data_IF_397225081973
#
_entry.id   IF_397225081973
#
_cell.length_a   1.000
_cell.length_b   1.000
_cell.length_c   1.000
_cell.angle_alpha   90.00
_cell.angle_beta   90.00
_cell.angle_gamma   90.00
#
_symmetry.space_group_name_H-M   'P 1'
#
loop_
_entity.id
_entity.type
_entity.pdbx_description
1 polymer ?
#
# COMPACT_ATOMS: atom_id res chain seq x y z
N UNK A 1 -38.06 32.69 44.06
CA UNK A 1 -36.35 31.73 44.24
C UNK A 1 -36.68 30.24 43.52
N UNK A 2 -37.29 29.77 42.35
CA UNK A 2 -36.94 28.70 41.65
C UNK A 2 -36.52 28.61 40.32
N UNK A 3 -36.22 29.56 39.57
CA UNK A 3 -35.72 29.13 38.43
C UNK A 3 -34.20 28.83 38.44
N UNK A 4 -33.53 28.97 39.06
CA UNK A 4 -32.22 28.52 39.28
C UNK A 4 -31.76 26.97 39.17
N UNK A 5 -32.82 26.29 39.26
CA UNK A 5 -31.81 25.16 39.43
C UNK A 5 -32.25 24.11 38.28
N UNK A 6 -33.26 24.30 37.33
CA UNK A 6 -33.56 23.77 36.10
C UNK A 6 -32.33 24.00 35.12
N UNK A 7 -31.62 24.84 35.25
CA UNK A 7 -30.56 25.40 33.93
C UNK A 7 -29.46 24.55 34.33
N UNK A 8 -29.15 24.49 35.84
CA UNK A 8 -27.96 23.63 36.18
C UNK A 8 -28.07 21.92 35.66
N UNK A 9 -28.97 21.64 35.89
CA UNK A 9 -29.71 19.91 35.61
C UNK A 9 -29.66 20.30 34.25
N UNK A 10 -30.09 21.01 33.63
CA UNK A 10 -30.04 20.69 31.66
C UNK A 10 -28.25 20.78 31.52
N UNK A 11 -27.74 21.58 32.19
CA UNK A 11 -26.23 22.03 31.90
C UNK A 11 -25.38 20.67 32.05
N UNK A 12 -25.68 20.16 33.32
CA UNK A 12 -24.81 18.77 33.45
C UNK A 12 -25.55 17.74 32.78
N UNK A 13 -26.57 18.02 32.17
CA UNK A 13 -27.26 16.41 31.64
C UNK A 13 -26.09 16.98 29.81
N UNK A 14 -26.42 18.01 29.40
CA UNK A 14 -25.40 18.31 28.08
C UNK A 14 -23.82 17.77 28.49
N UNK A 15 -23.72 18.18 29.50
CA UNK A 15 -21.81 18.27 30.00
C UNK A 15 -21.85 15.80 29.78
N UNK A 16 -22.66 15.89 30.65
CA UNK A 16 -22.60 13.78 30.30
C UNK A 16 -22.77 13.32 29.28
N UNK A 17 -23.81 14.06 28.43
CA UNK A 17 -23.92 13.44 27.29
C UNK A 17 -22.74 13.90 26.37
N UNK A 18 -21.84 15.21 26.73
CA UNK A 18 -20.62 15.12 25.96
C UNK A 18 -19.32 14.09 25.96
N UNK A 19 -19.78 13.35 27.59
CA UNK A 19 -18.73 12.34 27.74
C UNK A 19 -19.10 10.47 26.91
N UNK A 20 -20.15 10.88 26.28
CA UNK A 20 -20.81 9.47 25.72
C UNK A 20 -19.59 9.47 23.90
N UNK A 21 -19.32 8.64 24.27
CA UNK A 21 -17.72 8.04 22.92
C UNK A 21 -17.86 9.21 21.78
N UNK A 22 -17.08 9.51 20.91
CA UNK A 22 -17.21 10.35 19.83
C UNK A 22 -16.76 9.20 18.84
N UNK A 23 -18.07 8.08 18.70
CA UNK A 23 -18.54 7.48 17.76
C UNK A 23 -18.34 7.77 16.11
N UNK A 24 -17.58 7.10 15.57
CA UNK A 24 -17.65 7.19 14.07
C UNK A 24 -18.80 6.95 13.19
N UNK A 25 -19.04 7.61 12.32
CA UNK A 25 -20.38 7.45 11.56
C UNK A 25 -20.13 5.96 10.81
N UNK A 26 -21.04 5.34 10.78
CA UNK A 26 -21.05 3.59 10.13
C UNK A 26 -21.27 3.86 8.60
N UNK A 27 -21.13 4.87 7.69
CA UNK A 27 -21.43 5.62 6.85
C UNK A 27 -19.30 5.17 5.62
N UNK A 28 -18.61 5.69 6.84
CA UNK A 28 -16.90 5.96 6.86
C UNK A 28 -16.93 4.90 6.74
N UNK A 29 -16.63 3.86 7.79
CA UNK A 29 -16.78 2.40 7.98
C UNK A 29 -17.12 1.38 6.97
N UNK A 30 -18.19 1.99 6.14
CA UNK A 30 -19.26 0.84 4.93
C UNK A 30 -18.23 1.30 3.76
N UNK A 31 -17.53 2.49 3.76
CA UNK A 31 -16.78 2.70 2.23
C UNK A 31 -15.17 2.41 2.55
N UNK A 32 -14.75 1.93 3.98
CA UNK A 32 -13.44 1.52 4.36
C UNK A 32 -13.51 0.14 3.70
N UNK A 33 -14.60 -0.68 4.22
CA UNK A 33 -14.53 -1.79 4.12
C UNK A 33 -15.08 -2.48 2.29
N UNK A 34 -15.53 -1.37 1.96
CA UNK A 34 -15.61 -1.52 0.35
C UNK A 34 -14.62 -1.76 -0.07
N UNK A 35 -13.63 -0.39 0.19
CA UNK A 35 -12.48 -0.04 -0.51
C UNK A 35 -11.05 -1.19 -0.21
N UNK A 36 -11.30 -1.98 0.73
CA UNK A 36 -11.27 -3.21 0.95
C UNK A 36 -11.57 -4.57 0.16
N UNK A 37 -12.53 -4.87 -0.03
CA UNK A 37 -13.38 -5.85 -0.39
C UNK A 37 -12.69 -5.48 -2.08
N UNK A 38 -12.54 -4.34 -2.74
CA UNK A 38 -12.26 -4.14 -3.90
C UNK A 38 -10.86 -4.19 -4.35
N UNK A 39 -10.12 -4.22 -3.03
CA UNK A 39 -8.87 -4.56 -3.15
C UNK A 39 -8.78 -5.79 -2.91
N UNK A 40 -9.44 -6.73 -2.77
CA UNK A 40 -9.27 -8.10 -2.69
C UNK A 40 -9.70 -8.61 -4.05
N UNK A 41 -10.75 -7.91 -4.77
CA UNK A 41 -11.16 -8.42 -5.95
C UNK A 41 -9.83 -8.20 -6.80
N UNK A 42 -9.26 -6.90 -7.00
CA UNK A 42 -7.74 -6.38 -7.81
C UNK A 42 -7.03 -7.60 -7.54
N UNK A 43 -6.68 -8.05 -6.08
CA UNK A 43 -5.69 -8.82 -6.10
C UNK A 43 -5.88 -10.40 -6.81
N UNK A 44 -7.28 -10.69 -6.50
CA UNK A 44 -7.41 -12.16 -7.10
C UNK A 44 -7.40 -11.99 -8.41
N UNK A 45 -7.61 -10.32 -9.33
CA UNK A 45 -7.51 -10.44 -10.46
C UNK A 45 -6.48 -10.86 -10.93
N UNK A 46 -5.02 -9.91 -10.39
CA UNK A 46 -3.98 -9.68 -10.77
C UNK A 46 -3.06 -11.28 -10.84
N UNK A 47 -3.55 -11.70 -9.33
CA UNK A 47 -3.10 -12.97 -9.96
C UNK A 47 -3.37 -14.08 -10.58
N UNK A 48 -4.86 -14.24 -10.55
CA UNK A 48 -5.08 -15.00 -12.14
C UNK A 48 -4.29 -14.61 -13.46
N UNK A 49 -4.31 -13.50 -13.88
CA UNK A 49 -3.78 -13.12 -14.59
C UNK A 49 -2.15 -13.25 -14.82
N UNK A 50 -1.52 -13.35 -13.84
CA UNK A 50 0.22 -13.95 -13.53
C UNK A 50 0.29 -15.78 -13.91
N UNK A 51 -0.63 -15.90 -13.50
CA UNK A 51 -0.72 -17.74 -13.30
C UNK A 51 -0.92 -17.80 -14.68
N UNK A 52 -2.06 -17.27 -15.46
CA UNK A 52 -2.51 -17.41 -16.96
C UNK A 52 -1.67 -17.26 -18.14
N UNK A 53 -0.67 -16.36 -17.45
CA UNK A 53 0.53 -16.15 -18.52
C UNK A 53 1.88 -17.08 -18.55
N UNK A 54 1.76 -17.81 -17.12
CA UNK A 54 2.92 -18.37 -17.04
C UNK A 54 3.25 -20.08 -17.51
N UNK A 55 2.69 -19.79 -19.29
CA UNK A 55 3.17 -21.25 -20.05
C UNK A 55 4.29 -21.61 -19.98
N UNK A 56 4.27 -22.81 -19.55
CA UNK A 56 5.79 -24.08 -19.44
C UNK A 56 6.62 -23.63 -19.48
N UNK A 57 7.31 -22.73 -18.94
CA UNK A 57 8.42 -22.28 -18.44
C UNK A 57 8.90 -21.69 -17.10
N UNK A 58 8.07 -22.79 -16.18
CA UNK A 58 7.75 -22.48 -14.77
C UNK A 58 8.86 -21.68 -13.87
N UNK A 59 10.03 -21.83 -14.08
CA UNK A 59 10.91 -21.54 -13.01
C UNK A 59 11.59 -20.02 -13.24
N UNK A 60 11.57 -19.41 -14.82
CA UNK A 60 12.19 -18.38 -15.11
C UNK A 60 10.90 -17.46 -15.24
N UNK A 61 9.78 -18.02 -14.99
CA UNK A 61 8.30 -16.84 -15.12
C UNK A 61 7.92 -16.40 -13.47
N UNK A 62 8.48 -17.84 -12.79
CA UNK A 62 7.83 -17.86 -11.34
C UNK A 62 9.30 -16.52 -10.58
N UNK A 63 10.19 -16.79 -11.46
CA UNK A 63 11.34 -15.55 -11.14
C UNK A 63 10.84 -14.15 -11.49
N UNK A 64 10.65 -13.72 -12.78
CA UNK A 64 10.48 -12.39 -12.75
C UNK A 64 8.98 -11.76 -12.30
N UNK A 65 8.62 -12.60 -11.52
CA UNK A 65 7.06 -11.92 -11.42
C UNK A 65 6.95 -12.10 -9.75
N UNK A 66 8.37 -12.69 -8.71
CA UNK A 66 8.12 -12.96 -7.63
C UNK A 66 7.68 -11.22 -6.73
N UNK A 67 8.69 -10.13 -7.11
CA UNK A 67 8.29 -8.81 -6.49
C UNK A 67 6.55 -8.16 -6.27
N UNK A 68 5.99 -8.40 -7.64
CA UNK A 68 4.61 -8.95 -7.78
C UNK A 68 4.29 -9.96 -7.11
N UNK A 69 4.29 -10.80 -7.06
CA UNK A 69 3.34 -12.20 -6.02
C UNK A 69 3.83 -11.22 -4.53
N UNK A 70 4.71 -11.33 -4.26
CA UNK A 70 5.34 -10.51 -2.68
C UNK A 70 4.11 -9.29 -2.33
N UNK A 71 4.33 -8.58 -3.38
CA UNK A 71 3.24 -7.30 -2.65
C UNK A 71 1.53 -7.92 -2.87
N UNK A 72 1.22 -8.66 -3.98
CA UNK A 72 0.38 -9.43 -3.70
C UNK A 72 -0.22 -10.04 -2.69
N UNK A 73 0.83 -10.81 -2.21
CA UNK A 73 0.58 -11.63 -0.41
C UNK A 73 0.39 -10.48 0.58
N UNK A 74 1.51 -9.80 0.57
CA UNK A 74 1.17 -8.56 1.59
C UNK A 74 -0.01 -8.17 1.62
N UNK A 75 -0.49 -7.45 0.59
CA UNK A 75 -1.67 -6.58 0.07
C UNK A 75 -2.40 -7.58 0.57
N UNK A 76 -2.78 -8.93 0.00
CA UNK A 76 -3.88 -9.81 0.79
C UNK A 76 -3.97 -9.88 2.37
N UNK A 77 -2.32 -9.80 2.69
CA UNK A 77 -2.71 -9.93 4.39
C UNK A 77 -3.03 -8.60 5.35
N UNK A 78 -2.50 -8.11 4.36
CA UNK A 78 -2.89 -6.25 4.87
C UNK A 78 -4.44 -6.18 4.70
N UNK A 79 -5.28 -6.42 3.65
CA UNK A 79 -6.72 -6.47 3.54
C UNK A 79 -7.44 -7.37 4.85
N UNK A 80 -7.08 -8.34 4.60
CA UNK A 80 -7.41 -8.79 6.07
C UNK A 80 -6.91 -8.90 6.71
N UNK A 81 -5.96 -8.01 7.36
CA UNK A 81 -6.12 -7.36 9.14
C UNK A 81 -6.98 -5.94 9.13
N UNK A 82 -7.13 -5.37 7.45
CA UNK A 82 -7.88 -3.76 8.13
C UNK A 82 -9.49 -4.42 7.77
N UNK A 83 -9.59 -5.71 7.85
CA UNK A 83 -10.99 -5.63 7.62
C UNK A 83 -11.29 -6.63 8.79
N UNK A 84 -10.37 -7.13 9.26
CA UNK A 84 -10.45 -7.88 11.31
C UNK A 84 -10.80 -6.30 12.11
N UNK A 85 -9.56 -4.71 11.70
CA UNK A 85 -9.87 -4.15 12.83
C UNK A 85 -11.15 -3.37 12.91
N UNK A 86 -11.86 -3.21 11.56
CA UNK A 86 -12.88 -2.25 11.42
C UNK A 86 -14.21 -3.29 11.69
N UNK A 87 -13.95 -4.85 11.92
CA UNK A 87 -15.07 -5.68 11.92
C UNK A 87 -14.96 -5.17 13.77
N UNK A 88 -13.87 -5.63 14.59
CA UNK A 88 -13.79 -5.21 15.79
C UNK A 88 -13.68 -3.87 15.95
N UNK A 89 -13.69 -2.79 15.39
CA UNK A 89 -13.91 -1.18 15.64
C UNK A 89 -15.77 -1.62 15.78
N UNK A 90 -16.52 -2.22 15.22
CA UNK A 90 -18.20 -2.15 15.17
C UNK A 90 -18.90 -3.43 16.93
N UNK A 91 -17.50 -4.38 16.68
CA UNK A 91 -18.28 -5.17 17.41
C UNK A 91 -18.56 -5.10 19.55
N UNK A 92 -17.57 -4.16 19.27
CA UNK A 92 -17.25 -3.43 20.97
C UNK A 92 -18.51 -2.40 21.01
N UNK A 93 -19.29 -1.70 19.91
CA UNK A 93 -19.78 -0.76 20.65
C UNK A 93 -21.45 -1.46 20.32
N UNK A 94 -22.18 -1.42 21.50
CA UNK A 94 -23.89 -1.67 21.86
C UNK A 94 -24.71 -0.49 21.16
N UNK A 95 -24.24 0.42 20.69
CA UNK A 95 -24.55 1.75 19.90
C UNK A 95 -24.93 1.10 18.25
N UNK A 96 -23.75 0.36 17.85
CA UNK A 96 -23.12 -0.19 16.33
C UNK A 96 -22.62 0.83 15.96
N UNK A 97 -22.20 1.92 16.45
CA UNK A 97 -20.61 2.99 15.74
C UNK A 97 -19.47 2.25 16.16
N UNK A 98 -19.21 3.03 15.68
CA UNK A 98 -17.24 2.25 15.19
C UNK A 98 -16.12 3.30 16.56
N UNK A 99 -15.56 2.15 17.07
CA UNK A 99 -14.45 2.65 18.37
C UNK A 99 -13.88 2.92 17.56
N UNK A 100 -13.44 4.60 17.91
CA UNK A 100 -12.26 5.73 17.45
C UNK A 100 -10.74 4.70 17.03
N UNK A 101 -10.52 4.21 18.20
CA UNK A 101 -9.51 3.40 17.85
C UNK A 101 -8.60 2.67 16.96
N UNK A 102 -9.70 1.47 17.30
CA UNK A 102 -9.72 0.01 16.21
C UNK A 102 -10.02 1.07 14.65
N UNK A 103 -10.89 1.95 14.80
CA UNK A 103 -10.89 2.85 13.38
C UNK A 103 -9.84 3.32 12.69
N UNK A 104 -9.19 3.67 13.56
CA UNK A 104 -8.19 4.48 13.11
C UNK A 104 -7.07 3.35 12.63
N UNK A 105 -6.98 2.01 13.07
CA UNK A 105 -5.51 1.11 12.74
C UNK A 105 -6.49 0.53 11.84
N UNK A 106 -7.33 0.13 11.64
CA UNK A 106 -7.93 -0.18 9.94
C UNK A 106 -8.07 0.35 8.89
N UNK A 107 -8.31 1.86 9.03
CA UNK A 107 -8.11 2.79 8.22
C UNK A 107 -6.61 2.98 7.59
N UNK A 108 -5.67 3.23 8.59
CA UNK A 108 -3.63 3.04 8.06
C UNK A 108 -3.61 1.48 7.73
N UNK A 109 -3.95 0.41 7.92
CA UNK A 109 -4.12 -0.89 7.00
C UNK A 109 -4.40 -1.25 5.78
N UNK A 110 -5.88 -0.10 5.90
CA UNK A 110 -6.47 0.27 4.44
C UNK A 110 -5.86 0.83 3.39
N UNK A 111 -5.04 1.82 3.78
CA UNK A 111 -4.34 2.62 2.97
C UNK A 111 -2.84 1.57 2.52
N UNK A 112 -2.57 1.04 3.53
CA UNK A 112 -1.06 0.13 3.77
C UNK A 112 -1.30 -1.18 2.27
N UNK A 113 -2.58 -1.58 2.48
CA UNK A 113 -2.91 -2.62 1.45
C UNK A 113 -3.33 -2.15 0.27
N UNK A 114 -3.88 -0.86 0.13
CA UNK A 114 -3.86 -0.36 -1.18
C UNK A 114 -2.54 0.22 -1.59
N UNK A 115 -1.52 0.64 -0.97
CA UNK A 115 -0.29 0.89 -2.03
C UNK A 115 -0.13 -0.70 -1.98
N UNK A 116 0.24 -1.73 -1.60
CA UNK A 116 0.50 -2.71 -1.63
C UNK A 116 0.33 -3.35 -3.41
N UNK A 117 -1.06 -2.90 -3.63
CA UNK A 117 -2.01 -3.34 -4.68
C UNK A 117 -1.64 -2.57 -5.54
N UNK A 118 -1.03 -0.89 -5.76
CA UNK A 118 -0.50 -0.01 -6.27
C UNK A 118 0.67 -0.72 -7.11
N UNK A 119 1.96 -1.01 -6.05
CA UNK A 119 3.46 -1.82 -6.40
C UNK A 119 3.31 -2.77 -7.17
N UNK A 120 2.41 -3.66 -6.51
CA UNK A 120 2.03 -4.84 -7.61
C UNK A 120 1.63 -4.77 -9.39
N UNK A 121 0.75 -4.13 -9.26
CA UNK A 121 0.63 -3.47 -10.81
C UNK A 121 1.52 -2.89 -11.38
N UNK A 122 2.16 -1.56 -10.40
CA UNK A 122 3.34 -1.34 -11.20
C UNK A 122 4.57 -2.16 -11.32
N UNK A 123 4.80 -2.90 -10.62
CA UNK A 123 5.45 -4.53 -11.28
C UNK A 123 5.40 -4.99 -12.35
N UNK A 124 3.93 -5.66 -12.41
CA UNK A 124 3.37 -5.80 -13.51
C UNK A 124 3.63 -5.25 -15.06
N UNK A 125 3.20 -4.02 -14.50
CA UNK A 125 3.18 -2.88 -15.82
C UNK A 125 4.87 -2.97 -16.52
N UNK A 126 5.93 -2.73 -15.56
CA UNK A 126 7.31 -2.91 -15.64
C UNK A 126 7.55 -3.60 -16.40
N UNK A 127 7.48 -5.17 -16.08
CA UNK A 127 7.68 -7.08 -16.70
C UNK A 127 7.21 -6.43 -17.94
N UNK A 128 6.05 -6.03 -18.45
CA UNK A 128 5.24 -6.25 -19.50
C UNK A 128 6.01 -5.06 -20.29
N UNK A 129 6.34 -4.05 -19.86
CA UNK A 129 7.06 -2.88 -20.54
C UNK A 129 8.63 -3.19 -21.44
N UNK A 130 8.73 -4.00 -20.28
CA UNK A 130 10.61 -4.46 -20.61
C UNK A 130 10.22 -5.92 -22.07
N UNK A 131 9.28 -6.35 -21.86
CA UNK A 131 9.05 -7.46 -22.72
C UNK A 131 8.63 -7.06 -24.35
N UNK A 132 7.81 -5.73 -24.11
CA UNK A 132 7.61 -5.21 -25.27
C UNK A 132 8.74 -4.17 -25.96
N UNK A 133 9.50 -3.30 -24.85
CA UNK A 133 10.75 -2.86 -25.55
C UNK A 133 11.45 -4.16 -25.99
N UNK A 134 11.93 -5.09 -25.60
CA UNK A 134 12.64 -6.20 -26.14
C UNK A 134 12.37 -6.54 -27.48
N UNK A 135 11.15 -6.91 -27.55
CA UNK A 135 10.41 -7.31 -28.98
C UNK A 135 10.81 -6.06 -30.21
N UNK A 136 10.98 -4.60 -29.65
CA UNK A 136 11.03 -3.69 -30.36
C UNK A 136 12.53 -3.79 -31.19
N UNK A 137 13.16 -4.97 -30.14
CA UNK A 137 14.54 -4.43 -30.67
C UNK A 137 15.33 -4.75 -32.19
N UNK A 138 15.85 -3.85 -33.19
CA UNK A 138 16.30 -4.52 -34.09
C UNK A 138 17.43 -5.73 -34.49
N UNK A 139 16.75 -6.44 -35.37
CA UNK A 139 17.94 -8.09 -35.31
C UNK A 139 18.99 -7.35 -35.96
N UNK A 140 19.78 -6.92 -34.77
CA UNK A 140 21.28 -6.79 -35.31
C UNK A 140 21.99 -6.10 -34.30
N UNK A 141 21.71 -5.49 -33.01
CA UNK A 141 22.47 -4.57 -32.10
C UNK A 141 23.29 -5.74 -31.41
N UNK A 142 24.96 -5.51 -31.61
CA UNK A 142 25.55 -6.10 -30.49
C UNK A 142 25.05 -6.17 -29.30
N UNK A 143 25.53 -7.51 -28.68
CA UNK A 143 24.98 -7.95 -27.34
C UNK A 143 25.80 -7.27 -25.93
N UNK A 144 26.98 -6.74 -26.27
CA UNK A 144 27.90 -6.21 -25.36
C UNK A 144 28.21 -4.91 -25.02
N UNK A 145 27.09 -3.92 -26.01
CA UNK A 145 26.90 -2.35 -25.74
C UNK A 145 25.65 -2.30 -25.81
N UNK A 146 24.93 -3.25 -25.29
CA UNK A 146 22.98 -3.52 -25.12
C UNK A 146 22.76 -2.85 -24.36
N UNK A 147 23.72 -3.31 -22.72
CA UNK A 147 22.95 -2.81 -21.48
C UNK A 147 22.83 -1.51 -21.47
N UNK A 148 24.29 -0.61 -21.79
CA UNK A 148 23.92 0.86 -21.03
C UNK A 148 23.52 1.58 -22.27
N UNK A 149 22.72 0.71 -23.33
CA UNK A 149 22.41 1.25 -24.72
C UNK A 149 20.54 1.42 -23.69
N UNK A 150 20.12 -0.04 -23.15
CA UNK A 150 18.86 0.00 -22.94
C UNK A 150 18.85 1.02 -21.77
N UNK A 151 19.13 1.18 -20.99
CA UNK A 151 18.91 2.47 -19.65
C UNK A 151 18.77 3.27 -20.73
N UNK A 152 19.63 4.21 -21.42
CA UNK A 152 19.79 5.29 -22.68
C UNK A 152 18.12 5.47 -23.26
N UNK A 153 17.97 4.10 -23.84
CA UNK A 153 16.74 4.04 -24.78
C UNK A 153 15.92 3.69 -24.13
N UNK A 154 15.70 3.55 -22.96
CA UNK A 154 14.27 3.26 -21.90
C UNK A 154 14.19 4.85 -21.45
N UNK A 155 15.47 5.46 -21.14
CA UNK A 155 14.72 6.73 -20.60
C UNK A 155 14.37 7.89 -21.96
N UNK A 156 14.83 7.67 -23.06
CA UNK A 156 14.39 8.24 -23.95
C UNK A 156 13.23 7.47 -25.12
N UNK A 157 13.52 6.78 -24.62
CA UNK A 157 11.60 6.27 -25.16
C UNK A 157 10.42 6.89 -23.96
N UNK A 158 10.96 6.85 -22.95
CA UNK A 158 10.07 7.04 -21.65
C UNK A 158 9.99 8.93 -21.58
N UNK A 159 10.76 9.25 -22.15
CA UNK A 159 10.92 11.15 -22.31
C UNK A 159 9.40 11.61 -22.93
N UNK A 160 8.68 10.93 -23.79
CA UNK A 160 7.46 11.55 -25.25
C UNK A 160 6.36 10.64 -24.60
N UNK A 161 6.71 9.27 -24.04
CA UNK A 161 5.71 8.55 -24.16
C UNK A 161 4.18 8.34 -23.24
N UNK A 162 3.25 8.30 -23.17
CA UNK A 162 1.62 8.02 -22.36
C UNK A 162 2.09 7.00 -21.29
N UNK A 163 3.34 6.13 -21.18
CA UNK A 163 3.90 4.71 -20.14
C UNK A 163 4.48 5.77 -19.51
N UNK A 164 5.09 6.56 -19.35
CA UNK A 164 6.08 7.76 -18.37
C UNK A 164 5.14 8.26 -17.84
N UNK A 165 3.96 9.07 -18.32
CA UNK A 165 3.31 9.55 -18.09
C UNK A 165 2.17 8.62 -16.43
N UNK A 166 1.90 7.19 -17.05
CA UNK A 166 1.18 6.00 -16.15
C UNK A 166 2.41 5.75 -14.85
N UNK A 167 3.54 5.70 -15.49
CA UNK A 167 4.08 5.67 -14.25
C UNK A 167 4.72 6.54 -13.32
N UNK A 168 4.71 8.01 -13.63
CA UNK A 168 4.33 9.14 -12.50
C UNK A 168 3.13 9.06 -11.86
N UNK A 169 2.06 9.17 -12.54
CA UNK A 169 0.83 9.02 -12.07
C UNK A 169 1.24 7.75 -10.58
N UNK A 170 1.57 6.78 -11.16
CA UNK A 170 1.65 5.08 -10.28
C UNK A 170 2.25 5.89 -9.29
N UNK A 171 3.49 6.51 -9.44
CA UNK A 171 4.13 7.14 -8.62
C UNK A 171 3.85 7.91 -7.13
N UNK A 172 3.17 8.86 -8.16
CA UNK A 172 2.17 9.51 -7.10
C UNK A 172 1.57 9.37 -6.40
N UNK A 173 0.40 8.89 -6.87
CA UNK A 173 -0.69 7.78 -6.24
C UNK A 173 0.09 6.90 -5.15
N UNK A 174 0.97 6.23 -5.23
CA UNK A 174 1.61 5.93 -4.51
C UNK A 174 2.10 6.10 -3.17
N UNK A 175 2.71 7.27 -3.44
CA UNK A 175 3.32 8.07 -2.23
C UNK A 175 2.66 8.58 -1.32
N UNK A 176 0.99 9.32 -1.96
CA UNK A 176 -0.13 9.61 -1.24
C UNK A 176 -0.51 8.97 -0.55
N UNK A 177 -0.81 7.21 -1.05
CA UNK A 177 -1.40 6.24 -0.42
C UNK A 177 -0.51 6.15 0.61
N UNK A 178 0.83 6.02 0.47
CA UNK A 178 1.89 4.89 1.56
C UNK A 178 2.04 6.25 3.01
N UNK A 179 2.38 7.54 2.35
CA UNK A 179 2.41 8.15 3.57
C UNK A 179 1.51 9.80 3.80
N UNK A 180 0.93 10.06 3.06
CA UNK A 180 0.24 11.42 3.09
C UNK A 180 -1.23 10.43 4.02
N UNK A 181 -1.79 9.96 3.64
CA UNK A 181 -2.88 9.27 3.55
C UNK A 181 -3.09 8.65 5.18
N UNK A 182 -2.17 7.44 5.37
CA UNK A 182 -2.34 7.36 7.21
C UNK A 182 -1.32 8.35 7.84
N UNK A 183 -0.52 9.47 7.35
CA UNK A 183 -0.29 10.27 8.33
C UNK A 183 -1.69 11.80 8.60
N UNK A 184 -2.51 11.81 7.57
CA UNK A 184 -3.55 12.28 7.95
C UNK A 184 -5.25 11.69 8.68
N UNK A 185 -4.60 10.41 8.73
CA UNK A 185 -5.55 9.43 9.61
C UNK A 185 -5.09 9.59 10.87
N UNK A 186 -3.60 9.48 11.56
CA UNK A 186 -2.98 9.85 12.50
C UNK A 186 -3.54 11.65 13.42
N UNK A 187 -3.10 12.43 11.88
CA UNK A 187 -3.45 13.44 12.44
C UNK A 187 -5.24 14.27 12.81
N UNK A 188 -5.97 13.73 12.25
CA UNK A 188 -7.20 13.69 12.08
C UNK A 188 -7.71 12.76 13.22
N UNK A 189 -7.26 11.64 13.85
CA UNK A 189 -7.79 11.36 14.98
C UNK A 189 -8.46 11.69 15.84
N UNK A 190 -9.29 11.36 16.62
CA UNK A 190 -10.01 11.71 17.39
C UNK A 190 -9.37 11.72 18.98
N UNK A 191 -8.12 10.46 18.54
CA UNK A 191 -7.38 10.41 20.09
C UNK A 191 -6.43 11.35 20.80
N UNK A 192 -6.75 11.85 21.58
CA UNK A 192 -5.87 13.02 22.39
C UNK A 192 -5.20 12.81 23.09
N UNK A 193 -3.68 13.44 22.59
CA UNK A 193 -2.57 13.25 23.76
C UNK A 193 -1.47 12.36 23.16
N UNK A 194 -0.57 11.65 24.16
CA UNK A 194 0.71 10.73 23.84
C UNK A 194 0.00 9.30 23.05
N UNK A 195 -1.20 8.93 23.12
CA UNK A 195 -2.23 7.87 22.15
C UNK A 195 -1.95 7.51 20.85
N UNK A 196 -1.57 9.38 19.81
CA UNK A 196 -1.11 9.39 19.19
C UNK A 196 0.05 8.64 18.25
N UNK A 197 1.16 8.52 19.28
CA UNK A 197 2.44 7.89 18.89
C UNK A 197 1.91 6.31 18.82
N UNK A 198 1.33 5.68 19.36
CA UNK A 198 0.95 4.36 19.30
C UNK A 198 0.53 4.21 17.77
N UNK A 199 -0.07 4.78 16.77
CA UNK A 199 -1.15 5.04 15.28
C UNK A 199 0.55 5.12 14.63
N UNK A 200 1.29 5.95 14.99
CA UNK A 200 3.00 5.99 14.03
C UNK A 200 3.86 4.78 14.31
N UNK A 201 3.94 4.56 15.57
CA UNK A 201 4.34 3.05 15.93
C UNK A 201 3.78 1.96 15.40
N UNK A 202 2.37 1.65 15.26
CA UNK A 202 1.89 0.54 14.49
C UNK A 202 1.98 0.76 13.11
N UNK A 203 2.12 2.46 12.14
CA UNK A 203 2.11 2.42 10.75
C UNK A 203 3.80 1.77 10.46
N UNK A 204 4.92 1.97 11.29
CA UNK A 204 6.05 1.63 11.28
C UNK A 204 6.21 -0.16 11.58
N UNK A 205 5.54 -0.20 12.70
CA UNK A 205 5.76 -1.83 12.84
C UNK A 205 5.39 -2.65 11.89
N UNK A 206 4.59 -2.32 10.70
CA UNK A 206 3.54 -2.62 9.64
C UNK A 206 4.87 -2.51 8.66
N UNK A 207 5.50 -1.01 8.42
CA UNK A 207 5.93 -0.90 6.84
C UNK A 207 7.46 -1.92 7.24
N UNK A 208 8.29 -1.92 8.35
CA UNK A 208 9.51 -2.80 9.02
C UNK A 208 9.61 -3.84 8.05
N UNK A 209 8.35 -4.75 8.43
CA UNK A 209 8.69 -6.34 7.89
C UNK A 209 8.00 -6.19 6.61
N UNK A 210 6.97 -5.43 5.91
CA UNK A 210 6.61 -5.25 4.47
C UNK A 210 8.04 -5.04 3.74
N UNK A 211 8.88 -4.07 3.73
CA UNK A 211 9.80 -3.39 3.00
C UNK A 211 11.29 -4.74 3.23
N UNK A 212 10.91 -4.92 4.23
CA UNK A 212 12.05 -6.41 4.52
C UNK A 212 11.74 -7.55 3.18
N UNK A 213 10.32 -7.96 3.65
CA UNK A 213 9.91 -9.32 2.37
C UNK A 213 10.31 -8.57 0.90
N UNK A 214 10.17 -7.19 0.64
CA UNK A 214 10.24 -6.70 -0.32
C UNK A 214 11.42 -6.48 -0.83
N UNK A 215 12.53 -6.16 0.10
CA UNK A 215 14.12 -6.58 0.09
C UNK A 215 14.66 -7.50 -0.18
N UNK A 216 14.02 -8.57 0.53
CA UNK A 216 14.34 -10.13 0.27
C UNK A 216 13.94 -10.66 -1.31
N UNK A 217 12.62 -10.49 -1.35
CA UNK A 217 11.81 -10.51 -3.28
C UNK A 217 12.89 -9.72 -4.49
N UNK A 218 13.18 -8.53 -4.03
CA UNK A 218 13.65 -7.75 -4.78
C UNK A 218 15.38 -8.26 -4.56
N UNK A 219 16.07 -9.01 -4.26
CA UNK A 219 16.77 -9.87 -4.06
C UNK A 219 17.45 -11.08 -4.97
N UNK A 220 16.01 -11.87 -4.45
CA UNK A 220 15.93 -12.62 -5.73
C UNK A 220 15.88 -12.51 -6.77
N UNK A 221 15.22 -11.41 -7.14
CA UNK A 221 14.63 -11.47 -8.30
C UNK A 221 15.90 -10.66 -9.25
N UNK A 222 16.35 -10.00 -8.93
CA UNK A 222 16.99 -8.42 -9.52
C UNK A 222 18.82 -8.65 -8.99
N UNK A 223 19.38 -9.03 -8.28
CA UNK A 223 20.73 -9.13 -7.73
C UNK A 223 21.26 -10.55 -8.06
N UNK A 224 22.00 -10.69 -8.83
CA UNK A 224 23.19 -11.66 -9.18
C UNK A 224 23.55 -12.64 -8.23
N UNK A 225 23.98 -14.09 -8.06
CA UNK A 225 24.42 -14.34 -6.92
C UNK A 225 25.69 -13.87 -6.37
N UNK A 226 26.62 -13.41 -7.38
CA UNK A 226 28.29 -13.20 -6.81
C UNK A 226 27.87 -11.44 -6.90
N UNK A 227 26.93 -10.74 -6.93
CA UNK A 227 27.36 -9.44 -6.22
C UNK A 227 26.76 -9.52 -4.75
N UNK A 228 28.24 -8.64 -3.92
CA UNK A 228 28.13 -8.42 -2.82
C UNK A 228 26.96 -7.30 -2.42
N UNK A 229 25.66 -7.40 -2.41
CA UNK A 229 24.88 -6.33 -2.12
C UNK A 229 24.26 -6.21 -0.65
N UNK A 230 23.89 -4.86 0.16
CA UNK A 230 24.11 -5.13 1.28
C UNK A 230 22.54 -4.93 1.75
N UNK A 231 22.11 -5.73 2.21
CA UNK A 231 20.81 -5.78 2.24
C UNK A 231 19.91 -4.88 3.40
N UNK A 232 20.48 -4.12 3.87
CA UNK A 232 20.40 -2.43 4.50
C UNK A 232 19.87 -2.08 3.49
N UNK A 233 20.66 -1.24 2.60
CA UNK A 233 20.79 -0.51 1.49
C UNK A 233 19.60 -0.90 0.19
N UNK A 234 19.43 -1.75 0.27
CA UNK A 234 18.03 -2.96 -0.21
C UNK A 234 16.59 -2.19 0.47
N UNK A 235 16.61 -2.80 1.57
CA UNK A 235 15.67 -2.18 2.56
C UNK A 235 15.75 -0.81 2.78
N UNK A 236 16.54 0.24 2.73
CA UNK A 236 16.36 1.63 2.25
C UNK A 236 15.68 2.36 1.02
N UNK A 237 16.12 1.61 0.61
CA UNK A 237 15.19 2.06 -0.88
C UNK A 237 13.74 1.32 -1.19
N UNK A 238 13.40 0.40 -0.33
CA UNK A 238 12.01 0.04 -0.50
C UNK A 238 11.09 1.03 0.00
N UNK A 239 11.64 1.97 0.98
CA UNK A 239 10.96 3.73 1.62
C UNK A 239 10.87 4.32 -0.05
N UNK A 240 11.32 3.74 -1.09
CA UNK A 240 11.48 4.94 -2.17
C UNK A 240 11.04 4.04 -3.47
N UNK A 241 9.95 2.97 -3.47
CA UNK A 241 9.49 2.20 -4.18
C UNK A 241 9.54 2.49 -5.57
N UNK A 242 9.10 3.81 -5.74
CA UNK A 242 8.89 4.63 -7.11
C UNK A 242 10.27 4.64 -7.74
N UNK A 243 11.07 5.10 -7.25
CA UNK A 243 12.55 5.14 -7.52
C UNK A 243 13.38 3.89 -8.20
N UNK A 244 13.01 2.70 -7.72
CA UNK A 244 13.07 1.22 -8.07
C UNK A 244 12.23 0.86 -9.60
N UNK A 245 11.38 1.99 -9.67
CA UNK A 245 10.75 1.45 -10.73
C UNK A 245 11.20 2.55 -12.42
N UNK A 246 12.55 3.06 -11.70
CA UNK A 246 12.74 4.13 -12.98
C UNK A 246 14.32 3.51 -13.52
N UNK A 247 14.44 2.90 -12.73
CA UNK A 247 16.22 1.73 -12.71
C UNK A 247 15.86 0.54 -13.46
#
# INVERSE_FOLDING_TARGET
MKKGVEGQVGIRRATLESNTGTGIALNITRTRVTVLVFNLTIISLLLSMIVARGGTTGEQHVIAHLTSYAALFVGFCLTLLGIFWLLFSQNLDAQGLSLPWPFTLGSITTFLALSQTVTAFMHEYLVEFESVVAAMRPIGADQTQGLARLDVLKLDALGHTPLFILLVMGGAIWFLITYMAPLSTVIRSPVRGGRRWVFAAYYFAIQVPLYWVYASAWRLQYVSADQPTDMLSLFGLQFVQPLLWFR
#
